data_IF_502825897055
#
_entry.id   IF_502825897055
#
_cell.length_a   1.000
_cell.length_b   1.000
_cell.length_c   1.000
_cell.angle_alpha   90.00
_cell.angle_beta   90.00
_cell.angle_gamma   90.00
#
_symmetry.space_group_name_H-M   'P 1'
#
loop_
_entity.id
_entity.type
_entity.pdbx_description
1 polymer ?
#
# COMPACT_ATOMS: atom_id res chain seq x y z
N UNK A 1 -32.76 75.21 21.41
CA UNK A 1 -31.70 74.05 21.00
C UNK A 1 -31.36 72.91 20.76
N UNK A 2 -32.20 72.48 19.60
CA UNK A 2 -31.76 70.83 18.93
C UNK A 2 -31.09 70.76 17.97
N UNK A 3 -30.14 70.15 18.68
CA UNK A 3 -28.84 69.22 17.38
C UNK A 3 -29.00 68.06 16.91
N UNK A 4 -30.03 68.28 15.96
CA UNK A 4 -30.22 67.26 14.85
C UNK A 4 -28.91 66.02 14.68
N UNK A 5 -28.90 64.96 15.02
CA UNK A 5 -27.92 63.84 14.55
C UNK A 5 -28.17 63.43 13.32
N UNK A 6 -27.34 63.96 11.70
CA UNK A 6 -27.55 63.27 10.65
C UNK A 6 -26.98 61.72 10.93
N UNK A 7 -27.70 60.44 10.52
CA UNK A 7 -27.47 59.10 10.36
C UNK A 7 -26.77 59.48 8.73
N UNK A 8 -25.75 59.45 8.75
CA UNK A 8 -24.73 58.44 7.35
C UNK A 8 -25.55 57.25 7.00
N UNK A 9 -26.58 57.00 6.32
CA UNK A 9 -26.32 55.26 5.59
C UNK A 9 -25.35 55.22 4.89
N UNK A 10 -24.42 54.78 5.16
CA UNK A 10 -23.42 53.97 3.96
C UNK A 10 -24.15 52.59 3.64
N UNK A 11 -24.77 52.56 2.37
CA UNK A 11 -25.02 51.68 1.44
C UNK A 11 -23.74 51.23 0.99
N UNK A 12 -22.86 50.19 1.99
CA UNK A 12 -21.83 49.26 1.11
C UNK A 12 -22.21 48.72 0.03
N UNK A 13 -22.18 49.08 -1.13
CA UNK A 13 -22.14 47.87 -2.12
C UNK A 13 -21.20 47.08 -2.17
N UNK A 14 -21.03 45.52 -1.35
CA UNK A 14 -20.29 44.54 -1.39
C UNK A 14 -20.28 43.91 -2.91
N UNK A 15 -19.59 44.88 -3.95
CA UNK A 15 -19.45 43.97 -4.95
C UNK A 15 -18.34 42.79 -4.91
N UNK A 16 -19.29 41.32 -5.04
CA UNK A 16 -18.82 40.40 -4.81
C UNK A 16 -18.01 39.49 -6.25
N UNK A 17 -16.34 40.21 -6.38
CA UNK A 17 -15.51 39.90 -7.40
C UNK A 17 -15.32 38.09 -7.05
N UNK A 18 -16.37 37.76 -8.15
CA UNK A 18 -15.82 36.27 -7.99
C UNK A 18 -15.25 36.20 -8.98
N UNK A 19 -13.76 35.89 -8.47
CA UNK A 19 -12.48 35.73 -9.64
C UNK A 19 -12.69 33.96 -9.83
N UNK A 20 -13.61 34.05 -11.12
CA UNK A 20 -13.76 33.04 -11.68
C UNK A 20 -12.02 32.45 -12.31
N UNK A 21 -11.23 31.67 -11.19
CA UNK A 21 -10.17 30.85 -12.11
C UNK A 21 -11.31 29.55 -12.87
N UNK A 22 -11.02 30.17 -14.16
CA UNK A 22 -10.99 28.99 -15.32
C UNK A 22 -9.75 28.69 -15.22
N UNK A 23 -10.12 27.52 -14.27
CA UNK A 23 -8.77 25.50 -14.49
C UNK A 23 -8.93 25.56 -16.35
N UNK A 24 -7.83 26.45 -17.68
CA UNK A 24 -7.78 25.75 -18.29
C UNK A 24 -7.18 24.04 -17.99
N UNK A 25 -8.37 23.58 -18.10
CA UNK A 25 -7.89 21.95 -18.54
C UNK A 25 -7.59 22.12 -19.78
N UNK A 26 -6.23 21.94 -20.39
CA UNK A 26 -5.79 21.56 -21.66
C UNK A 26 -5.95 20.58 -21.64
N UNK A 27 -7.08 20.55 -22.50
CA UNK A 27 -7.81 19.16 -22.95
C UNK A 27 -6.79 19.56 -24.48
N UNK A 28 -6.58 18.11 -24.77
CA UNK A 28 -5.80 17.85 -26.22
C UNK A 28 -7.03 17.69 -27.13
N UNK A 29 -6.41 18.62 -28.10
CA UNK A 29 -7.20 18.35 -29.63
C UNK A 29 -6.80 17.02 -30.21
N UNK A 30 -8.52 16.36 -30.34
CA UNK A 30 -7.98 14.97 -31.16
C UNK A 30 -7.26 15.30 -32.71
N UNK A 31 -6.30 13.94 -32.60
CA UNK A 31 -5.61 14.20 -33.92
C UNK A 31 -4.86 12.77 -34.55
N UNK A 32 -4.68 12.56 -35.30
CA UNK A 32 -4.13 11.41 -35.51
C UNK A 32 -2.72 10.89 -35.25
N UNK A 33 -2.72 9.75 -34.70
CA UNK A 33 -1.32 9.62 -34.28
C UNK A 33 -0.63 8.69 -35.26
N UNK A 34 0.53 9.80 -35.61
CA UNK A 34 1.09 9.23 -36.94
C UNK A 34 2.54 8.60 -36.09
N UNK A 35 2.95 8.38 -34.91
CA UNK A 35 3.62 7.39 -34.58
C UNK A 35 3.78 7.01 -33.06
N UNK A 36 4.02 6.17 -32.31
CA UNK A 36 4.11 5.86 -31.14
C UNK A 36 5.58 4.86 -30.48
N UNK A 37 5.98 6.05 -29.04
CA UNK A 37 7.20 5.50 -28.53
C UNK A 37 7.18 5.29 -27.12
N UNK A 38 7.52 4.12 -26.89
CA UNK A 38 7.97 3.80 -25.81
C UNK A 38 9.22 4.17 -25.36
N UNK A 39 9.63 4.11 -23.71
CA UNK A 39 10.41 5.22 -23.07
C UNK A 39 10.25 4.30 -21.78
N UNK A 40 11.71 4.16 -21.02
CA UNK A 40 11.51 3.72 -19.55
C UNK A 40 11.58 2.13 -19.80
N UNK A 41 11.21 1.09 -20.80
CA UNK A 41 11.07 -0.33 -20.83
C UNK A 41 13.32 -0.77 -20.28
N UNK A 42 13.23 -1.92 -19.63
CA UNK A 42 14.30 -2.43 -19.14
C UNK A 42 14.29 -3.76 -19.09
N UNK A 43 13.19 -4.32 -19.11
CA UNK A 43 12.64 -5.81 -18.89
C UNK A 43 11.01 -6.40 -19.60
N UNK A 44 10.63 -5.26 -19.81
CA UNK A 44 9.42 -5.83 -19.97
C UNK A 44 9.82 -5.26 -21.66
N UNK A 45 9.07 -6.26 -22.64
CA UNK A 45 8.82 -5.89 -23.79
C UNK A 45 7.76 -4.90 -24.53
N UNK A 46 8.31 -4.07 -25.50
CA UNK A 46 7.98 -2.97 -25.59
C UNK A 46 6.00 -3.71 -26.72
N UNK A 47 6.69 -4.46 -27.01
CA UNK A 47 4.94 -5.58 -27.84
C UNK A 47 4.40 -5.79 -26.63
N UNK A 48 4.56 -5.85 -25.33
CA UNK A 48 3.45 -5.54 -24.05
C UNK A 48 2.47 -4.50 -23.76
N UNK A 49 3.77 -3.48 -24.27
CA UNK A 49 3.10 -1.58 -24.09
C UNK A 49 1.80 -1.80 -25.29
N UNK A 50 2.30 -2.08 -26.51
CA UNK A 50 1.69 -1.74 -27.97
C UNK A 50 0.52 -2.68 -27.91
N UNK A 51 0.39 -3.73 -27.65
CA UNK A 51 -1.18 -4.72 -27.01
C UNK A 51 -1.87 -4.24 -26.51
N UNK A 52 -1.30 -3.32 -25.22
CA UNK A 52 -2.17 -3.06 -24.54
C UNK A 52 -3.19 -1.72 -24.43
N UNK A 53 -2.76 -0.97 -25.25
CA UNK A 53 -2.95 0.34 -25.91
C UNK A 53 -4.35 0.40 -26.62
N UNK A 54 -5.30 1.36 -25.94
CA UNK A 54 -6.60 1.44 -26.48
C UNK A 54 -6.24 1.71 -28.25
N UNK A 55 -5.18 1.93 -29.05
CA UNK A 55 -5.17 2.80 -30.19
C UNK A 55 -3.82 2.85 -31.30
N UNK A 56 -3.79 2.65 -32.05
CA UNK A 56 -2.87 2.11 -33.19
C UNK A 56 -2.12 3.58 -33.66
N UNK A 57 -1.48 3.78 -34.36
CA UNK A 57 -0.69 4.54 -35.23
C UNK A 57 -1.83 4.44 -37.03
N UNK A 58 -2.19 5.86 -36.86
CA UNK A 58 -3.32 5.80 -37.90
C UNK A 58 -4.84 6.24 -37.10
N UNK A 59 -5.23 5.60 -35.79
CA UNK A 59 -6.26 5.83 -35.19
C UNK A 59 -5.64 7.42 -34.38
N UNK A 60 -7.55 8.23 -34.24
CA UNK A 60 -7.42 9.53 -33.71
C UNK A 60 -7.39 9.73 -32.16
N UNK A 61 -5.85 10.11 -31.83
CA UNK A 61 -6.09 10.25 -30.46
C UNK A 61 -6.70 11.35 -29.27
N UNK A 62 -7.61 10.95 -28.14
CA UNK A 62 -7.73 12.40 -27.53
C UNK A 62 -8.06 11.63 -25.51
N UNK A 63 -7.98 12.49 -25.10
CA UNK A 63 -7.71 12.08 -23.95
C UNK A 63 -8.35 11.29 -22.92
N UNK A 64 -9.77 10.66 -23.47
CA UNK A 64 -10.60 9.46 -23.47
C UNK A 64 -9.31 7.92 -23.22
N UNK A 65 -9.31 8.13 -24.89
CA UNK A 65 -7.81 6.92 -25.15
C UNK A 65 -6.46 7.07 -24.50
N UNK A 66 -6.34 8.23 -23.93
CA UNK A 66 -4.94 8.85 -23.32
C UNK A 66 -4.97 7.90 -21.94
N UNK A 67 -6.37 8.50 -21.23
CA UNK A 67 -6.54 8.00 -19.50
C UNK A 67 -7.11 6.39 -19.77
N UNK A 68 -7.75 5.82 -21.08
CA UNK A 68 -7.66 4.40 -20.75
C UNK A 68 -6.39 3.78 -21.21
N UNK A 69 -5.52 4.17 -22.28
CA UNK A 69 -4.24 3.87 -22.13
C UNK A 69 -3.51 3.88 -20.66
N UNK A 70 -3.50 4.17 -20.06
CA UNK A 70 -2.68 4.58 -18.73
C UNK A 70 -3.16 3.39 -17.51
N UNK A 71 -4.64 3.41 -17.55
CA UNK A 71 -5.76 2.28 -17.09
C UNK A 71 -5.14 1.07 -17.14
N UNK A 72 -4.75 0.66 -19.16
CA UNK A 72 -4.88 -0.32 -19.30
C UNK A 72 -3.34 -0.98 -19.12
N UNK A 73 -2.23 -0.32 -18.89
CA UNK A 73 -1.12 -0.25 -18.73
C UNK A 73 -0.90 -0.73 -17.09
N UNK A 74 -1.46 0.34 -16.46
CA UNK A 74 -1.50 0.13 -14.75
C UNK A 74 -2.17 -1.43 -14.20
N UNK A 75 -2.93 -1.45 -15.54
CA UNK A 75 -3.62 -2.99 -15.02
C UNK A 75 -3.01 -4.11 -15.17
N UNK A 76 -1.60 -4.07 -15.67
CA UNK A 76 -0.80 -5.29 -16.13
C UNK A 76 0.17 -5.51 -14.91
N UNK A 77 0.27 -4.24 -14.30
CA UNK A 77 0.54 -4.77 -12.63
C UNK A 77 2.29 -4.28 -12.93
N UNK A 78 2.76 -4.36 -14.19
CA UNK A 78 3.85 -4.33 -14.42
C UNK A 78 4.89 -3.05 -14.04
N UNK A 79 4.46 -2.35 -14.00
CA UNK A 79 5.19 -0.74 -14.33
C UNK A 79 4.53 -0.37 -12.89
N UNK A 80 5.24 0.51 -11.98
CA UNK A 80 5.27 1.70 -11.16
C UNK A 80 4.59 2.88 -11.44
N UNK A 81 5.13 3.38 -12.51
CA UNK A 81 4.65 4.90 -13.08
C UNK A 81 4.19 4.45 -14.55
N UNK A 82 2.85 5.60 -14.86
CA UNK A 82 3.06 5.70 -16.28
C UNK A 82 2.62 7.30 -16.83
N UNK A 83 3.03 7.20 -17.75
CA UNK A 83 2.81 8.49 -17.96
C UNK A 83 2.48 8.89 -19.62
N UNK A 84 1.62 9.59 -19.93
CA UNK A 84 1.89 10.04 -21.99
C UNK A 84 1.83 11.34 -22.07
N UNK A 85 2.89 11.32 -23.10
CA UNK A 85 3.17 12.83 -23.65
C UNK A 85 2.78 12.82 -24.82
N UNK A 86 2.63 14.17 -25.31
CA UNK A 86 1.74 14.30 -26.46
C UNK A 86 3.06 15.35 -27.74
N UNK A 87 3.71 14.96 -28.43
CA UNK A 87 4.62 15.69 -29.40
C UNK A 87 4.25 16.01 -30.92
N UNK A 88 3.33 16.76 -30.90
CA UNK A 88 2.65 16.92 -32.30
C UNK A 88 1.76 15.66 -32.44
N UNK A 89 2.10 15.16 -33.05
CA UNK A 89 1.16 13.92 -33.61
C UNK A 89 1.87 12.50 -33.32
N UNK A 90 2.88 12.60 -31.97
CA UNK A 90 3.75 11.18 -32.04
C UNK A 90 2.97 11.22 -30.44
N UNK A 91 2.68 9.77 -30.13
CA UNK A 91 2.38 9.80 -28.94
C UNK A 91 3.49 9.24 -27.97
N UNK A 92 4.35 9.80 -27.12
CA UNK A 92 5.30 8.99 -26.33
C UNK A 92 4.89 8.53 -24.63
N UNK A 93 4.87 7.02 -24.69
CA UNK A 93 4.48 6.02 -23.30
C UNK A 93 5.81 5.84 -22.67
N UNK A 94 5.16 7.19 -21.67
CA UNK A 94 7.05 6.66 -20.51
C UNK A 94 6.17 5.94 -19.38
N UNK A 95 7.09 4.65 -19.28
CA UNK A 95 6.90 3.85 -18.07
C UNK A 95 7.95 3.87 -16.84
N UNK A 96 7.65 3.40 -15.96
CA UNK A 96 8.65 2.91 -14.84
C UNK A 96 8.25 1.49 -14.44
N UNK A 97 9.51 0.49 -14.70
CA UNK A 97 8.76 -0.65 -14.14
C UNK A 97 8.78 -1.25 -12.74
N UNK A 98 7.83 -1.90 -12.31
CA UNK A 98 8.09 -2.28 -11.07
C UNK A 98 9.87 -3.06 -10.95
N UNK A 99 10.38 -3.07 -10.32
CA UNK A 99 11.31 -3.86 -9.88
C UNK A 99 10.79 -5.92 -9.55
N UNK A 100 11.82 -6.60 -10.36
CA UNK A 100 11.27 -7.80 -9.60
C UNK A 100 11.67 -8.29 -8.66
N UNK A 101 10.81 -9.56 -7.92
CA UNK A 101 11.69 -10.03 -7.06
C UNK A 101 12.60 -10.97 -6.89
N UNK A 102 14.44 -11.06 -6.32
CA UNK A 102 14.97 -11.75 -7.07
C UNK A 102 14.74 -13.23 -5.98
N UNK A 103 14.88 -12.73 -4.38
CA UNK A 103 14.98 -13.46 -3.78
C UNK A 103 14.15 -13.08 -2.42
N UNK A 104 13.22 -13.92 -1.82
CA UNK A 104 12.48 -13.65 -0.36
C UNK A 104 13.11 -14.69 0.65
N UNK A 105 13.61 -13.80 1.92
CA UNK A 105 14.71 -13.99 3.03
C UNK A 105 13.76 -13.96 4.36
N UNK A 106 13.90 -14.72 5.22
CA UNK A 106 12.93 -14.57 6.32
C UNK A 106 14.76 -15.04 7.70
N UNK A 107 14.76 -14.13 8.52
CA UNK A 107 15.05 -13.65 9.81
C UNK A 107 15.27 -14.11 10.88
N UNK A 108 15.21 -14.53 10.98
CA UNK A 108 14.66 -14.62 13.27
C UNK A 108 13.25 -15.59 13.34
N UNK A 109 13.12 -16.13 12.54
CA UNK A 109 11.93 -16.53 12.70
C UNK A 109 12.18 -18.07 13.15
N UNK A 110 11.69 -18.68 14.46
CA UNK A 110 12.33 -19.77 15.45
C UNK A 110 10.68 -20.33 15.13
N UNK A 111 9.39 -19.91 15.45
CA UNK A 111 8.33 -20.35 15.60
C UNK A 111 7.36 -20.79 14.60
N UNK A 112 7.89 -20.20 13.52
CA UNK A 112 7.22 -20.13 12.37
C UNK A 112 8.42 -21.95 11.49
N UNK A 113 7.82 -22.27 10.69
CA UNK A 113 8.65 -23.14 9.03
C UNK A 113 8.86 -22.35 8.16
N UNK A 114 9.96 -22.06 7.81
CA UNK A 114 10.21 -20.86 6.37
C UNK A 114 9.52 -21.38 5.11
N UNK A 115 9.55 -22.23 5.21
CA UNK A 115 8.51 -23.01 4.16
C UNK A 115 6.91 -22.82 4.00
N UNK A 116 6.36 -22.66 5.22
CA UNK A 116 5.14 -22.41 5.53
C UNK A 116 4.88 -20.59 5.23
N UNK A 117 6.12 -20.21 5.67
CA UNK A 117 6.47 -19.12 5.24
C UNK A 117 5.79 -18.06 3.83
N UNK A 118 6.98 -19.00 3.26
CA UNK A 118 7.49 -18.93 1.79
C UNK A 118 5.90 -19.32 0.89
N UNK A 119 5.17 -20.22 1.51
CA UNK A 119 4.11 -20.62 0.73
C UNK A 119 2.65 -19.51 1.38
N UNK A 120 2.70 -18.76 2.66
CA UNK A 120 2.15 -17.58 2.68
C UNK A 120 2.01 -16.39 1.78
N UNK A 121 3.62 -15.87 1.57
CA UNK A 121 3.96 -15.19 1.09
C UNK A 121 3.61 -15.29 -0.91
N UNK A 122 3.63 -16.57 -1.66
CA UNK A 122 3.63 -16.72 -2.63
C UNK A 122 1.96 -16.44 -3.00
N UNK A 123 1.26 -16.88 -1.40
CA UNK A 123 -0.53 -16.93 -2.22
C UNK A 123 -0.53 -15.19 -2.02
N UNK A 124 -0.35 -14.50 -1.20
CA UNK A 124 0.23 -12.68 -1.41
C UNK A 124 0.31 -12.34 -2.65
N UNK A 125 0.94 -13.23 -3.73
CA UNK A 125 2.06 -12.74 -4.49
C UNK A 125 2.99 -12.29 -4.64
N UNK A 126 3.51 -12.69 -3.58
CA UNK A 126 5.42 -12.03 -3.16
C UNK A 126 6.01 -13.11 -3.34
N UNK A 127 6.48 -13.26 -4.58
CA UNK A 127 7.04 -14.82 -4.69
C UNK A 127 8.76 -13.94 -5.53
N UNK A 128 9.49 -15.06 -5.83
CA UNK A 128 10.81 -15.01 -6.50
C UNK A 128 10.20 -14.64 -8.75
N UNK A 129 10.83 -13.82 -8.82
CA UNK A 129 10.20 -13.53 -10.75
C UNK A 129 8.81 -13.05 -10.27
N UNK A 130 8.59 -12.28 -9.12
CA UNK A 130 6.90 -11.38 -9.65
C UNK A 130 8.00 -10.51 -9.27
N UNK A 131 6.96 -8.83 -9.68
CA UNK A 131 6.76 -7.55 -9.67
C UNK A 131 6.38 -7.41 -8.52
N UNK A 132 7.63 -6.43 -7.84
CA UNK A 132 7.27 -6.21 -6.50
C UNK A 132 6.82 -5.21 -6.23
N UNK A 133 5.79 -5.32 -5.35
CA UNK A 133 4.61 -4.05 -4.90
C UNK A 133 4.57 -3.88 -3.48
N UNK A 134 5.01 -2.94 -2.81
CA UNK A 134 5.19 -2.05 -1.80
C UNK A 134 4.00 -2.25 -0.62
N UNK A 135 3.28 -2.23 -1.02
CA UNK A 135 1.23 -2.16 -0.61
C UNK A 135 1.29 -3.58 -0.02
N UNK A 136 1.63 -4.94 -1.19
CA UNK A 136 1.65 -6.21 -0.79
C UNK A 136 2.73 -7.09 0.38
N UNK A 137 3.84 -6.06 0.11
CA UNK A 137 4.95 -6.34 1.36
C UNK A 137 4.34 -5.91 3.05
N UNK A 138 3.66 -4.58 2.35
CA UNK A 138 3.73 -4.14 4.14
C UNK A 138 2.12 -4.94 4.38
N UNK A 139 1.28 -5.50 3.84
CA UNK A 139 0.27 -6.18 4.08
C UNK A 139 0.89 -7.42 4.24
N UNK A 140 1.44 -8.37 4.32
CA UNK A 140 2.58 -9.37 4.35
C UNK A 140 2.90 -9.21 5.67
N UNK A 141 4.00 -8.47 5.62
CA UNK A 141 4.31 -8.01 7.46
C UNK A 141 3.49 -7.81 8.68
N UNK A 142 2.10 -7.18 8.37
CA UNK A 142 1.19 -7.27 9.24
C UNK A 142 0.53 -8.73 9.14
N UNK A 143 0.39 -9.29 7.77
CA UNK A 143 -0.19 -10.85 8.47
C UNK A 143 0.69 -11.50 9.32
N UNK A 144 2.21 -11.40 8.67
CA UNK A 144 3.02 -11.99 9.51
C UNK A 144 2.96 -11.72 11.24
N UNK A 145 2.86 -10.69 11.63
CA UNK A 145 2.62 -9.80 13.40
C UNK A 145 1.42 -10.29 13.73
N UNK A 146 0.38 -10.34 12.76
CA UNK A 146 -1.15 -11.13 13.72
C UNK A 146 -0.98 -12.51 13.14
N UNK A 147 0.18 -13.28 12.73
CA UNK A 147 0.37 -14.91 13.01
C UNK A 147 0.89 -15.42 14.46
N UNK A 148 1.94 -13.99 14.73
CA UNK A 148 2.66 -14.15 15.64
C UNK A 148 2.03 -14.01 17.34
N UNK A 149 1.00 -12.85 16.71
CA UNK A 149 -0.24 -12.45 18.03
C UNK A 149 -0.63 -13.59 18.75
N UNK A 150 -1.09 -14.83 17.53
CA UNK A 150 -2.27 -15.27 17.73
C UNK A 150 -1.71 -16.68 18.26
N UNK A 151 -0.10 -16.67 18.23
CA UNK A 151 0.82 -17.79 18.95
C UNK A 151 0.94 -16.93 20.14
N UNK A 152 0.39 -15.66 21.24
CA UNK A 152 0.71 -15.10 22.22
C UNK A 152 1.83 -14.74 22.24
N UNK A 153 2.71 -14.52 21.50
CA UNK A 153 3.99 -13.59 20.78
C UNK A 153 3.47 -12.23 20.84
N UNK A 154 3.23 -11.44 21.48
CA UNK A 154 2.44 -10.12 21.41
C UNK A 154 3.85 -9.22 21.84
N UNK A 155 4.78 -9.56 21.50
CA UNK A 155 5.89 -8.63 21.63
C UNK A 155 6.63 -8.65 20.29
N UNK A 156 6.07 -9.33 19.44
CA UNK A 156 6.65 -9.50 17.96
C UNK A 156 6.91 -8.40 17.35
N UNK A 157 7.60 -8.11 16.48
CA UNK A 157 8.49 -7.42 15.57
C UNK A 157 8.77 -7.94 14.26
N UNK A 158 7.86 -7.33 13.04
CA UNK A 158 8.36 -7.83 11.91
C UNK A 158 9.06 -7.12 10.98
N UNK A 159 9.90 -6.56 10.48
CA UNK A 159 10.50 -5.56 8.88
C UNK A 159 10.66 -5.97 8.41
N UNK A 160 10.16 -5.56 6.92
CA UNK A 160 11.03 -6.00 5.72
C UNK A 160 11.37 -4.95 5.47
N UNK A 161 12.91 -5.28 4.23
CA UNK A 161 13.79 -4.39 4.53
C UNK A 161 13.85 -4.72 2.62
N UNK A 162 13.97 -4.09 1.89
CA UNK A 162 13.98 -4.39 0.55
C UNK A 162 15.04 -3.61 0.23
N UNK A 163 16.42 -4.43 -0.55
CA UNK A 163 17.51 -4.03 -1.15
C UNK A 163 17.78 -3.87 -2.80
N UNK A 164 17.63 -3.24 -3.15
CA UNK A 164 18.18 -3.11 -4.37
C UNK A 164 19.13 -3.68 -4.76
N UNK A 165 18.73 -4.05 -6.46
CA UNK A 165 20.22 -5.17 -6.83
C UNK A 165 19.99 -4.92 -8.23
N UNK A 166 20.83 -5.15 -9.19
CA UNK A 166 21.46 -4.89 -10.73
C UNK A 166 20.01 -5.79 -11.37
N UNK A 167 19.81 -5.06 -12.46
CA UNK A 167 18.62 -5.53 -13.67
C UNK A 167 17.54 -5.20 -12.82
N UNK A 168 16.99 -4.35 -12.14
CA UNK A 168 15.86 -3.70 -11.70
C UNK A 168 14.81 -4.88 -10.91
N UNK A 169 16.14 -5.42 -10.18
CA UNK A 169 15.65 -5.98 -9.02
C UNK A 169 15.95 -5.83 -7.57
N UNK A 170 15.05 -6.86 -6.55
CA UNK A 170 15.02 -6.39 -5.26
C UNK A 170 14.86 -7.58 -4.41
N UNK A 171 16.02 -7.92 -3.70
CA UNK A 171 15.79 -9.18 -2.44
C UNK A 171 14.76 -8.09 -1.56
N UNK A 172 14.11 -9.32 -0.80
CA UNK A 172 13.00 -9.00 0.38
C UNK A 172 13.83 -9.66 1.41
N UNK A 173 14.05 -8.71 3.10
CA UNK A 173 14.40 -9.99 4.11
C UNK A 173 13.18 -9.66 4.91
N UNK A 174 12.45 -10.22 5.64
CA UNK A 174 11.59 -10.03 6.62
C UNK A 174 12.70 -10.49 7.81
N UNK A 175 12.51 -9.72 8.46
CA UNK A 175 13.43 -9.61 9.92
C UNK A 175 12.51 -9.85 10.84
N UNK A 176 12.05 -10.89 11.28
CA UNK A 176 11.50 -11.21 12.83
C UNK A 176 12.09 -11.35 14.17
N UNK A 177 11.74 -10.38 14.99
CA UNK A 177 12.26 -10.26 16.85
C UNK A 177 10.99 -10.85 17.26
N UNK A 178 11.08 -12.33 17.86
CA UNK A 178 9.64 -12.67 18.08
C UNK A 178 9.16 -12.30 19.19
N UNK A 179 10.02 -11.90 20.36
CA UNK A 179 9.95 -11.58 21.73
C UNK A 179 9.95 -12.50 22.75
N UNK A 180 8.99 -12.28 23.54
CA UNK A 180 8.33 -13.22 24.78
C UNK A 180 7.27 -13.67 24.67
N UNK A 181 7.14 -14.96 25.20
CA UNK A 181 5.40 -15.38 24.96
C UNK A 181 4.94 -15.03 26.09
N UNK A 182 3.83 -14.18 26.34
CA UNK A 182 3.12 -13.50 27.27
C UNK A 182 2.32 -14.88 28.21
N UNK A 183 2.49 -14.29 29.77
CA UNK A 183 2.28 -15.19 30.70
C UNK A 183 1.25 -14.28 31.25
N UNK A 184 0.25 -14.73 31.67
CA UNK A 184 -1.07 -14.22 32.49
C UNK A 184 0.25 -14.18 34.46
N UNK A 185 0.16 -13.01 34.66
CA UNK A 185 1.16 -12.45 35.65
C UNK A 185 0.26 -12.26 37.10
N UNK A 186 -1.32 -12.29 36.98
CA UNK A 186 -1.98 -11.89 37.86
C UNK A 186 -3.36 -12.06 37.49
N UNK A 187 -3.97 -12.58 38.24
CA UNK A 187 -5.42 -12.54 38.20
C UNK A 187 -6.15 -12.37 39.52
N UNK A 188 -6.84 -11.44 38.89
CA UNK A 188 -7.97 -10.96 40.54
C UNK A 188 -9.15 -10.41 40.06
N UNK A 189 -9.94 -10.51 41.17
CA UNK A 189 -11.56 -10.40 41.00
C UNK A 189 -11.62 -9.60 42.09
N UNK A 190 -12.58 -8.09 41.24
CA UNK A 190 -13.30 -7.16 41.81
C UNK A 190 -14.38 -7.52 41.94
N UNK A 191 -15.01 -7.01 43.56
CA UNK A 191 -16.51 -6.69 43.27
C UNK A 191 -17.24 -8.21 44.04
N UNK A 192 -16.84 -9.08 44.06
CA UNK A 192 -16.87 -10.55 44.47
C UNK A 192 -17.70 -9.97 45.71
N UNK A 193 -19.12 -10.30 45.98
CA UNK A 193 -19.91 -10.46 46.94
C UNK A 193 -20.71 -11.82 47.65
N UNK A 194 -20.51 -12.81 46.49
CA UNK A 194 -21.35 -13.72 46.78
C UNK A 194 -20.48 -14.97 47.38
N UNK A 195 -19.05 -14.83 46.58
CA UNK A 195 -18.35 -16.24 46.73
C UNK A 195 -17.25 -15.32 46.86
N UNK A 196 -16.29 -16.63 46.81
CA UNK A 196 -14.58 -15.75 47.59
C UNK A 196 -13.95 -15.98 46.47
N UNK A 197 -13.32 -15.19 46.49
CA UNK A 197 -12.21 -15.02 45.41
C UNK A 197 -11.58 -16.20 45.03
N UNK A 198 -11.08 -16.89 45.68
CA UNK A 198 -10.00 -18.13 45.55
C UNK A 198 -11.51 -19.71 44.61
N UNK A 199 -12.55 -18.90 45.13
CA UNK A 199 -13.72 -20.20 44.72
C UNK A 199 -13.72 -19.76 43.20
N UNK A 200 -13.97 -18.17 42.89
CA UNK A 200 -14.04 -17.97 41.74
C UNK A 200 -13.01 -17.85 40.58
N UNK A 201 -11.51 -18.22 41.32
CA UNK A 201 -10.39 -18.39 40.40
C UNK A 201 -10.20 -19.56 40.18
N UNK A 202 -10.58 -20.90 40.70
CA UNK A 202 -10.92 -21.95 40.36
C UNK A 202 -11.39 -22.66 39.59
N UNK A 203 -12.74 -21.69 38.97
CA UNK A 203 -13.26 -21.70 37.78
C UNK A 203 -12.49 -21.76 36.84
N UNK A 204 -11.55 -20.81 36.60
CA UNK A 204 -11.04 -20.64 35.17
C UNK A 204 -10.52 -21.80 34.65
N UNK A 205 -9.88 -21.66 33.44
CA UNK A 205 -9.30 -22.64 32.66
C UNK A 205 -7.90 -22.30 32.56
N UNK A 206 -7.63 -21.11 33.03
CA UNK A 206 -6.53 -20.19 32.40
C UNK A 206 -5.67 -19.97 34.04
N UNK A 207 -4.40 -20.39 34.32
CA UNK A 207 -3.79 -19.55 36.17
C UNK A 207 -2.86 -19.29 35.51
N UNK A 208 -1.92 -18.52 35.89
CA UNK A 208 -0.95 -17.69 36.24
C UNK A 208 0.46 -18.86 36.42
N UNK A 209 0.39 -20.09 36.17
CA UNK A 209 1.34 -20.80 36.20
C UNK A 209 2.27 -20.68 37.55
N UNK A 210 1.53 -21.69 38.51
CA UNK A 210 2.42 -22.19 39.59
C UNK A 210 3.81 -22.30 39.61
N UNK A 211 4.60 -22.37 40.29
CA UNK A 211 5.88 -22.11 40.58
C UNK A 211 6.68 -23.67 40.43
N UNK A 212 5.90 -24.41 39.89
CA UNK A 212 5.92 -25.58 38.90
C UNK A 212 5.70 -25.77 37.66
N UNK A 213 5.49 -25.06 37.14
CA UNK A 213 5.06 -24.50 35.74
C UNK A 213 6.37 -25.27 34.77
N UNK A 214 7.16 -24.73 35.24
CA UNK A 214 8.25 -24.96 34.66
C UNK A 214 8.72 -26.81 34.56
N UNK A 215 7.39 -27.71 34.90
CA UNK A 215 8.22 -29.24 35.37
C UNK A 215 7.25 -29.97 34.18
N UNK A 216 6.26 -28.76 33.28
CA UNK A 216 5.70 -30.19 32.08
C UNK A 216 5.45 -29.31 30.84
#
# INVERSE_FOLDING_TARGET
>A
MKKQFNRFRLRGSVALVALAFAANAWAVNPFPVSDIRVEGLQRVEAGTVFASLPFRVGDTYNDEKGSAAIRALFALGLFKDVRLEVNGNVVVVIVEERPTIANVEFVGTKEFDKEALQKMLREVGLAEGRPYDKALADRAEQELKRQYINRSLYGAEVVTTVTPIERNRVNLTFTVTEGDTAKIKELSIVGNKAFSESTLLGLFSQDTGGWLSWYT
#
